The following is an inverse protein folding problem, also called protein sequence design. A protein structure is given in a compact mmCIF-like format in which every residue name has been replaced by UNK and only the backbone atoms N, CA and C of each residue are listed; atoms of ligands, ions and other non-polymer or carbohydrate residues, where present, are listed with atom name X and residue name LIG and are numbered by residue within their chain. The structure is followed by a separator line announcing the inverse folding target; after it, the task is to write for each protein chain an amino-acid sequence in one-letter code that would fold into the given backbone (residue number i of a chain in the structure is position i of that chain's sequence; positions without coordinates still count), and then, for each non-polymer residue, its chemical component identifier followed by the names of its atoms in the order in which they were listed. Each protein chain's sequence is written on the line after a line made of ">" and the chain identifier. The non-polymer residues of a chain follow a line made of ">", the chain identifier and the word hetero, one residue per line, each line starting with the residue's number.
data_IF_007052186733
#
_entry.id   IF_007052186733
#
_cell.length_a   1.000
_cell.length_b   1.000
_cell.length_c   1.000
_cell.angle_alpha   90.00
_cell.angle_beta   90.00
_cell.angle_gamma   90.00
#
_symmetry.space_group_name_H-M   'P 1'
#
loop_
_entity.id
_entity.type
_entity.pdbx_description
1 polymer ?
#
# COMPACT_ATOMS: atom_id res chain seq x y z
N UNK A 1 -38.21 10.71 3.83
CA UNK A 1 -36.97 11.34 3.30
C UNK A 1 -37.36 12.60 2.39
N UNK A 2 -37.07 13.59 2.69
CA UNK A 2 -37.36 15.06 1.77
C UNK A 2 -35.58 15.78 1.12
N UNK A 3 -35.99 15.86 -0.05
CA UNK A 3 -34.77 15.80 -0.34
C UNK A 3 -34.09 17.50 -0.49
N UNK A 4 -34.94 18.42 0.23
CA UNK A 4 -35.18 20.01 0.72
C UNK A 4 -34.64 20.35 2.25
N UNK A 5 -34.68 19.12 3.02
CA UNK A 5 -34.39 19.60 4.67
C UNK A 5 -32.85 19.62 4.62
N UNK A 6 -32.43 20.78 5.48
CA UNK A 6 -31.59 21.36 6.13
C UNK A 6 -30.28 20.26 6.77
N UNK A 7 -29.13 20.82 6.87
CA UNK A 7 -28.39 19.37 7.08
C UNK A 7 -28.59 18.90 8.51
N UNK A 8 -28.74 20.45 9.56
CA UNK A 8 -29.23 20.38 10.43
C UNK A 8 -30.54 19.13 10.65
N UNK A 9 -31.45 19.29 9.78
CA UNK A 9 -32.74 18.46 9.77
C UNK A 9 -32.42 17.29 9.42
N UNK A 10 -31.57 16.66 8.82
CA UNK A 10 -30.92 15.20 8.24
C UNK A 10 -30.37 13.96 9.58
N UNK A 11 -29.77 14.79 10.39
CA UNK A 11 -28.92 14.21 11.07
C UNK A 11 -27.76 14.21 10.83
N UNK A 12 -26.78 12.91 11.46
CA UNK A 12 -25.72 13.17 11.27
C UNK A 12 -25.79 12.02 10.50
N UNK A 13 -24.40 11.99 9.37
CA UNK A 13 -24.50 10.94 7.94
C UNK A 13 -23.50 9.87 8.76
N UNK A 14 -24.43 8.69 8.59
CA UNK A 14 -23.93 7.56 8.55
C UNK A 14 -23.51 6.75 8.14
N UNK A 15 -23.30 7.27 6.36
CA UNK A 15 -22.79 6.26 5.53
C UNK A 15 -23.48 6.90 4.31
N UNK A 16 -22.63 6.45 2.99
CA UNK A 16 -23.35 6.72 1.14
C UNK A 16 -23.60 5.08 0.77
N UNK A 17 -24.06 5.18 -0.09
CA UNK A 17 -24.07 4.67 -1.13
C UNK A 17 -24.32 5.02 -2.89
N UNK A 18 -24.12 4.01 -3.63
CA UNK A 18 -23.71 4.10 -5.15
C UNK A 18 -24.77 3.34 -5.70
N UNK A 19 -25.62 3.15 -6.54
CA UNK A 19 -26.12 2.15 -8.03
C UNK A 19 -25.92 2.79 -8.63
N UNK A 20 -25.81 1.93 -9.40
CA UNK A 20 -25.87 1.89 -10.82
C UNK A 20 -26.56 0.91 -11.93
N UNK A 21 -26.90 1.27 -12.78
CA UNK A 21 -27.61 0.17 -13.74
C UNK A 21 -26.64 -0.03 -14.59
N UNK A 22 -26.27 -1.30 -14.84
CA UNK A 22 -25.59 -1.97 -15.95
C UNK A 22 -26.15 -2.03 -17.65
N UNK A 23 -25.58 -2.17 -18.33
CA UNK A 23 -25.70 -2.20 -20.09
C UNK A 23 -26.77 -3.36 -20.15
N UNK A 24 -26.42 -4.59 -19.18
CA UNK A 24 -27.16 -5.72 -19.18
C UNK A 24 -28.84 -5.49 -18.45
N UNK A 25 -28.88 -4.21 -17.83
CA UNK A 25 -30.06 -4.15 -17.42
C UNK A 25 -29.84 -4.38 -15.64
N UNK A 26 -29.16 -4.88 -14.82
CA UNK A 26 -28.89 -4.99 -13.38
C UNK A 26 -28.56 -3.90 -12.90
N UNK A 27 -28.64 -3.87 -11.62
CA UNK A 27 -28.39 -2.71 -10.83
C UNK A 27 -27.24 -3.20 -9.84
N UNK A 28 -26.15 -2.78 -9.40
CA UNK A 28 -25.24 -2.86 -8.91
C UNK A 28 -24.95 -1.89 -7.85
N UNK A 29 -25.40 -2.53 -6.43
CA UNK A 29 -25.32 -1.33 -5.34
C UNK A 29 -24.20 -1.26 -4.60
N UNK A 30 -23.38 -0.44 -4.07
CA UNK A 30 -22.23 -0.41 -3.14
C UNK A 30 -22.59 0.47 -1.87
N UNK A 31 -22.33 0.25 -0.60
CA UNK A 31 -22.67 0.76 0.00
C UNK A 31 -21.10 0.63 1.21
N UNK A 32 -21.50 2.06 1.76
CA UNK A 32 -19.87 2.48 2.70
C UNK A 32 -20.49 3.01 3.81
N UNK A 33 -20.25 2.42 4.89
CA UNK A 33 -20.52 3.41 6.15
C UNK A 33 -19.62 4.63 6.74
N UNK A 34 -19.69 5.15 7.29
CA UNK A 34 -19.24 6.62 7.32
C UNK A 34 -17.83 6.93 7.86
N UNK A 35 -17.26 5.52 9.06
CA UNK A 35 -15.86 5.15 9.61
C UNK A 35 -15.32 4.44 8.79
N UNK A 36 -15.64 3.80 7.43
CA UNK A 36 -15.06 3.18 6.65
C UNK A 36 -14.54 4.31 5.20
N UNK A 37 -15.78 5.45 5.36
CA UNK A 37 -14.88 6.64 4.42
C UNK A 37 -13.86 7.41 4.96
N UNK A 38 -14.39 8.00 6.35
CA UNK A 38 -12.96 8.25 6.83
C UNK A 38 -11.63 7.79 6.83
N UNK A 39 -11.69 6.54 7.06
CA UNK A 39 -10.57 5.58 6.90
C UNK A 39 -9.92 5.40 5.80
N UNK A 40 -10.43 6.30 4.64
CA UNK A 40 -9.75 6.12 3.41
C UNK A 40 -9.87 8.16 3.24
N UNK A 41 -10.17 8.90 4.08
CA UNK A 41 -9.85 10.62 4.46
C UNK A 41 -8.51 10.33 4.68
N UNK A 42 -8.34 9.94 6.06
CA UNK A 42 -7.19 9.80 6.98
C UNK A 42 -6.04 9.27 5.74
N UNK A 43 -6.44 8.47 5.47
CA UNK A 43 -5.10 8.07 3.60
C UNK A 43 -5.24 9.29 2.75
N UNK A 44 -5.36 9.85 2.85
CA UNK A 44 -5.49 11.06 1.53
C UNK A 44 -4.35 12.03 1.95
N UNK A 45 -3.57 12.57 0.83
CA UNK A 45 -2.33 13.44 1.30
C UNK A 45 -2.65 14.79 1.33
N UNK A 46 -3.83 15.20 1.04
CA UNK A 46 -4.49 16.15 1.08
C UNK A 46 -5.10 16.55 2.64
N UNK A 47 -5.24 15.47 2.79
CA UNK A 47 -6.07 15.44 4.72
C UNK A 47 -4.73 15.24 5.32
N UNK A 48 -3.95 14.41 5.46
CA UNK A 48 -2.54 14.34 6.17
C UNK A 48 -2.31 15.95 6.45
N UNK A 49 -1.49 16.36 4.78
CA UNK A 49 -1.18 17.63 4.72
C UNK A 49 -1.98 18.84 5.73
N UNK A 50 -3.19 18.83 5.17
CA UNK A 50 -3.88 19.23 6.51
C UNK A 50 -4.10 19.49 7.76
N UNK A 51 -3.97 18.20 8.09
CA UNK A 51 -3.74 17.76 10.07
C UNK A 51 -2.85 18.01 10.66
N UNK A 52 -1.72 18.44 9.40
CA UNK A 52 0.00 19.10 9.95
C UNK A 52 -0.05 20.36 9.43
N UNK A 53 -0.40 20.86 8.85
CA UNK A 53 -0.99 22.62 8.77
C UNK A 53 -2.33 23.00 8.53
N UNK A 54 -3.23 23.51 9.21
CA UNK A 54 -4.62 23.71 9.32
C UNK A 54 -4.80 24.78 8.48
N UNK A 55 -4.30 26.10 8.48
CA UNK A 55 -3.85 26.92 7.41
C UNK A 55 -4.23 26.70 6.10
N UNK A 56 -4.41 25.80 5.62
CA UNK A 56 -4.73 25.70 3.93
C UNK A 56 -6.03 24.58 4.06
N UNK A 57 -7.31 25.36 3.52
CA UNK A 57 -8.02 25.11 3.55
C UNK A 57 -8.51 23.00 2.65
N UNK A 58 -8.69 22.17 2.97
CA UNK A 58 -8.77 21.07 2.63
C UNK A 58 -10.24 21.15 1.63
N UNK A 59 -10.29 20.19 0.65
CA UNK A 59 -11.69 20.24 0.07
C UNK A 59 -12.62 18.97 1.14
N UNK A 60 -12.23 18.35 2.09
CA UNK A 60 -12.81 17.36 3.05
C UNK A 60 -13.32 17.99 4.51
N UNK A 61 -12.66 19.50 4.44
CA UNK A 61 -13.12 20.78 5.11
C UNK A 61 -14.05 21.74 4.56
N UNK A 62 -14.30 21.90 3.27
CA UNK A 62 -15.11 23.27 2.60
C UNK A 62 -16.21 22.28 2.11
N UNK A 63 -16.00 21.22 1.38
CA UNK A 63 -17.50 20.17 0.98
C UNK A 63 -17.01 18.64 1.44
N UNK A 64 -16.75 18.13 2.64
CA UNK A 64 -17.33 17.10 2.99
C UNK A 64 -18.31 16.43 2.42
N UNK A 65 -19.50 16.40 1.95
CA UNK A 65 -20.29 15.78 1.51
C UNK A 65 -20.18 15.13 0.26
N UNK A 66 -19.26 16.24 -0.79
CA UNK A 66 -18.86 15.81 -1.91
C UNK A 66 -17.53 14.82 -2.28
N UNK A 67 -17.10 15.28 -1.03
CA UNK A 67 -15.75 13.92 -0.70
C UNK A 67 -16.23 12.78 -0.35
N UNK A 68 -17.62 12.19 0.53
CA UNK A 68 -18.08 11.28 1.31
C UNK A 68 -18.46 10.24 -0.76
N UNK A 69 -19.38 11.36 -1.25
CA UNK A 69 -20.10 10.54 -2.48
C UNK A 69 -18.82 10.21 -3.17
N UNK A 70 -17.91 11.24 -3.88
CA UNK A 70 -16.68 10.95 -4.60
C UNK A 70 -15.93 9.24 -4.32
N UNK A 71 -16.26 9.12 -2.86
CA UNK A 71 -15.29 8.31 -2.38
C UNK A 71 -15.75 6.58 -2.52
N UNK A 72 -17.35 7.30 -2.06
CA UNK A 72 -18.41 5.83 -2.48
C UNK A 72 -18.28 5.29 -4.11
N UNK A 73 -18.34 6.15 -4.72
CA UNK A 73 -18.50 6.72 -6.67
C UNK A 73 -17.10 5.64 -6.40
N UNK A 74 -15.61 6.36 -6.39
CA UNK A 74 -14.96 5.64 -6.67
C UNK A 74 -14.55 4.19 -5.93
N UNK A 75 -15.12 3.75 -5.18
CA UNK A 75 -14.79 2.47 -4.64
C UNK A 75 -15.43 1.13 -5.38
N UNK A 76 -16.94 1.85 -5.72
CA UNK A 76 -17.66 0.93 -6.65
C UNK A 76 -17.26 0.93 -7.87
N UNK A 77 -16.64 1.92 -8.23
CA UNK A 77 -16.08 2.12 -10.08
C UNK A 77 -14.87 0.75 -10.18
N UNK A 78 -14.48 0.09 -8.79
CA UNK A 78 -12.98 -0.64 -9.71
C UNK A 78 -14.00 -2.02 -10.14
N UNK A 79 -15.24 -2.26 -9.93
CA UNK A 79 -15.66 -3.42 -10.30
C UNK A 79 -16.85 -3.45 -11.40
N UNK A 80 -17.22 -1.95 -11.78
CA UNK A 80 -17.75 -1.82 -12.61
C UNK A 80 -17.78 -2.18 -13.92
N UNK A 81 -18.10 -2.94 -14.71
CA UNK A 81 -18.02 -3.36 -16.30
C UNK A 81 -17.07 -2.16 -16.82
N UNK A 82 -15.84 -2.04 -17.28
CA UNK A 82 -14.99 -0.74 -17.86
C UNK A 82 -14.51 -1.36 -19.35
N UNK A 83 -14.50 -0.36 -19.87
CA UNK A 83 -13.86 -0.40 -21.08
C UNK A 83 -12.35 0.19 -21.23
N UNK A 84 -11.57 -0.34 -21.78
CA UNK A 84 -9.84 -0.51 -21.67
C UNK A 84 -9.65 1.11 -22.39
N UNK A 85 -10.02 1.64 -22.88
CA UNK A 85 -9.58 3.30 -23.23
C UNK A 85 -9.94 4.12 -22.11
N UNK A 86 -11.06 3.75 -21.30
CA UNK A 86 -11.32 4.76 -20.19
C UNK A 86 -10.94 4.48 -18.70
N UNK A 87 -9.96 3.50 -18.82
CA UNK A 87 -8.74 3.01 -17.66
C UNK A 87 -7.24 3.76 -17.84
N UNK A 88 -6.92 3.54 -18.79
CA UNK A 88 -5.88 4.42 -19.49
C UNK A 88 -5.79 6.35 -19.48
N UNK A 89 -7.12 6.82 -19.68
CA UNK A 89 -6.79 8.29 -18.59
C UNK A 89 -7.44 8.39 -17.55
N UNK A 90 -8.18 7.02 -16.79
CA UNK A 90 -7.59 7.52 -15.38
C UNK A 90 -6.84 6.95 -14.45
N UNK A 91 -5.82 6.56 -15.06
CA UNK A 91 -4.56 6.23 -14.39
C UNK A 91 -3.55 7.31 -14.89
N UNK A 92 -3.74 8.34 -16.01
CA UNK A 92 -3.10 9.49 -16.49
C UNK A 92 -3.49 10.68 -15.37
N UNK A 93 -4.74 10.43 -14.43
CA UNK A 93 -5.10 11.56 -13.55
C UNK A 93 -4.71 11.00 -12.33
N UNK A 94 -4.78 9.78 -11.91
CA UNK A 94 -4.55 9.42 -10.31
C UNK A 94 -2.94 9.53 -10.53
N UNK A 95 -2.42 9.26 -11.66
CA UNK A 95 -0.55 9.23 -11.49
C UNK A 95 0.19 11.04 -11.59
N UNK A 96 -0.24 11.88 -12.52
CA UNK A 96 0.42 12.87 -13.40
C UNK A 96 -0.56 14.02 -12.30
N UNK A 97 -1.84 14.13 -11.90
CA UNK A 97 -2.61 15.10 -11.26
C UNK A 97 -2.51 15.48 -9.89
N UNK A 98 -1.56 14.91 -9.22
CA UNK A 98 -1.09 15.53 -7.69
C UNK A 98 -2.80 14.64 -7.00
N UNK A 99 -3.89 14.94 -7.34
CA UNK A 99 -4.81 14.24 -7.01
C UNK A 99 -5.39 12.91 -6.93
N UNK A 100 -4.58 12.28 -6.62
CA UNK A 100 -4.81 10.80 -6.29
C UNK A 100 -4.18 10.38 -4.97
N UNK A 101 -5.06 9.30 -4.45
CA UNK A 101 -4.88 8.71 -3.68
C UNK A 101 -3.52 7.60 -4.03
N UNK A 102 -2.07 7.72 -3.27
CA UNK A 102 -1.44 7.14 -3.68
C UNK A 102 -1.24 5.20 -3.63
N UNK A 103 -2.16 4.55 -4.35
CA UNK A 103 -2.19 3.13 -4.06
C UNK A 103 -0.84 2.55 -4.62
N UNK A 104 -0.35 3.26 -5.20
CA UNK A 104 1.13 2.50 -5.20
C UNK A 104 2.17 2.50 -4.18
N UNK A 105 2.12 3.02 -3.36
CA UNK A 105 2.31 3.17 -1.92
C UNK A 105 1.97 1.66 -1.08
N UNK A 106 0.76 1.78 -1.67
CA UNK A 106 0.31 0.43 -0.73
C UNK A 106 0.79 -1.18 -1.42
N UNK A 107 1.16 -1.33 -2.65
CA UNK A 107 1.46 -2.01 -3.22
C UNK A 107 2.68 -2.25 -2.90
N UNK A 108 3.41 -3.42 -1.74
CA UNK A 108 4.20 -3.55 -1.35
C UNK A 108 5.35 -3.96 -2.27
N UNK A 109 6.02 -3.48 -2.50
CA UNK A 109 7.18 -4.05 -3.89
C UNK A 109 7.33 -5.21 -3.96
N UNK A 110 7.49 -5.83 -5.20
CA UNK A 110 7.55 -6.75 -5.75
C UNK A 110 8.62 -7.44 -4.92
N UNK A 111 8.43 -8.57 -3.92
CA UNK A 111 9.94 -8.91 -3.27
C UNK A 111 9.96 -9.72 -4.20
N UNK A 112 11.69 -10.35 -4.78
CA UNK A 112 11.96 -11.28 -5.36
C UNK A 112 12.39 -12.29 -4.38
N UNK A 113 12.28 -13.55 -5.06
CA UNK A 113 11.66 -14.93 -4.18
C UNK A 113 12.62 -15.66 -4.17
N UNK A 114 13.39 -15.78 -5.50
CA UNK A 114 14.82 -16.25 -6.26
C UNK A 114 15.08 -16.98 -5.05
N UNK A 115 15.50 -18.57 -4.89
CA UNK A 115 15.98 -18.73 -3.75
C UNK A 115 17.53 -18.97 -3.61
N UNK A 116 18.15 -18.66 -2.43
CA UNK A 116 19.67 -18.79 -2.55
C UNK A 116 20.58 -19.89 -3.50
N UNK A 117 21.13 -19.54 -4.45
CA UNK A 117 22.36 -20.08 -5.37
C UNK A 117 22.96 -21.05 -4.26
N UNK A 118 23.23 -22.37 -4.83
CA UNK A 118 24.27 -23.16 -4.01
C UNK A 118 25.74 -22.57 -4.06
N UNK A 119 26.18 -21.77 -4.89
CA UNK A 119 27.66 -20.96 -5.38
C UNK A 119 27.41 -20.11 -3.61
N UNK A 120 26.72 -19.16 -3.65
CA UNK A 120 26.55 -17.86 -3.08
C UNK A 120 26.51 -18.42 -1.47
N UNK A 121 25.48 -19.84 -1.56
CA UNK A 121 26.03 -20.38 -0.29
C UNK A 121 26.77 -21.02 0.22
N UNK A 122 27.85 -21.59 -0.87
CA UNK A 122 29.01 -22.22 -0.37
C UNK A 122 29.94 -21.20 -0.47
N UNK A 123 30.30 -19.88 -0.97
CA UNK A 123 31.06 -18.73 -1.02
C UNK A 123 31.01 -18.13 0.61
N UNK A 124 29.51 -17.75 0.79
CA UNK A 124 29.20 -17.43 2.44
C UNK A 124 29.83 -18.51 3.68
N UNK A 125 29.81 -19.78 3.41
CA UNK A 125 30.34 -20.58 3.90
C UNK A 125 31.86 -20.64 4.79
N UNK A 126 32.50 -20.93 3.31
CA UNK A 126 33.92 -20.01 3.04
C UNK A 126 34.42 -19.12 4.14
N UNK A 127 33.52 -18.06 3.69
CA UNK A 127 34.12 -16.25 4.70
C UNK A 127 33.75 -17.08 5.90
N UNK A 128 32.54 -17.28 6.23
CA UNK A 128 32.41 -17.71 7.85
C UNK A 128 33.31 -18.59 8.43
N UNK A 129 33.54 -19.59 7.94
CA UNK A 129 34.56 -20.48 8.40
C UNK A 129 36.24 -19.57 8.43
N UNK A 130 36.75 -18.67 7.39
CA UNK A 130 38.12 -18.19 7.68
C UNK A 130 37.63 -16.59 8.70
N UNK A 131 36.71 -16.37 8.87
CA UNK A 131 36.37 -15.52 10.43
C UNK A 131 35.98 -16.17 11.65
N UNK A 132 36.15 -17.62 11.84
CA UNK A 132 35.84 -18.03 12.94
C UNK A 132 34.09 -17.70 13.58
N UNK A 133 33.32 -17.59 12.12
CA UNK A 133 31.93 -17.50 12.66
C UNK A 133 30.79 -18.42 12.19
N UNK A 134 29.59 -18.33 12.57
CA UNK A 134 28.78 -20.01 12.39
C UNK A 134 27.50 -19.19 11.51
N UNK A 135 26.80 -19.81 11.10
CA UNK A 135 25.55 -19.28 10.99
C UNK A 135 24.07 -19.22 11.80
N UNK A 136 24.02 -20.05 12.54
CA UNK A 136 23.17 -20.12 13.79
C UNK A 136 23.19 -18.83 14.52
N UNK A 137 25.10 -18.33 14.88
CA UNK A 137 25.33 -18.06 16.36
C UNK A 137 25.16 -16.41 15.63
N UNK A 138 26.07 -15.90 14.46
CA UNK A 138 26.44 -14.47 14.03
C UNK A 138 25.38 -14.45 12.43
N UNK A 139 25.47 -15.27 11.17
CA UNK A 139 24.52 -14.65 10.69
C UNK A 139 22.88 -14.93 10.24
N UNK A 140 22.28 -15.45 10.83
CA UNK A 140 21.42 -15.73 10.53
C UNK A 140 20.52 -15.05 12.05
N UNK A 141 20.72 -14.76 12.96
CA UNK A 141 20.45 -13.74 13.78
C UNK A 141 20.82 -12.35 13.17
N UNK A 142 21.88 -11.80 12.56
CA UNK A 142 21.80 -10.55 11.77
C UNK A 142 20.83 -10.48 10.05
N UNK A 143 20.79 -11.33 9.74
CA UNK A 143 19.75 -11.56 8.36
C UNK A 143 18.57 -11.10 8.95
N UNK A 144 18.20 -12.24 10.11
CA UNK A 144 16.40 -11.56 10.70
C UNK A 144 16.06 -10.67 11.08
N UNK A 145 17.34 -9.80 11.74
CA UNK A 145 17.09 -8.17 12.33
C UNK A 145 17.28 -7.44 10.90
N UNK A 146 18.32 -7.90 10.13
CA UNK A 146 18.54 -6.61 8.87
C UNK A 146 17.18 -6.84 7.92
N UNK A 147 16.79 -7.55 7.69
CA UNK A 147 15.59 -8.04 6.62
C UNK A 147 14.14 -8.00 7.28
N UNK A 148 14.09 -7.75 8.91
CA UNK A 148 12.76 -7.80 9.11
C UNK A 148 12.13 -9.28 9.58
N UNK A 149 12.22 -10.09 9.56
CA UNK A 149 11.71 -11.45 9.68
C UNK A 149 12.88 -12.63 10.11
N UNK A 150 11.55 -13.58 10.19
CA UNK A 150 12.50 -14.81 11.34
C UNK A 150 12.89 -15.37 9.87
N UNK A 151 14.56 -15.75 10.52
CA UNK A 151 15.42 -16.93 8.94
C UNK A 151 16.01 -17.75 9.92
N UNK A 152 15.52 -18.35 10.31
CA UNK A 152 16.11 -19.91 11.05
C UNK A 152 17.39 -21.16 10.15
N UNK A 153 17.11 -20.87 9.18
CA UNK A 153 18.02 -21.88 8.25
C UNK A 153 18.46 -21.07 6.61
N UNK A 154 19.43 -21.68 6.41
CA UNK A 154 20.32 -20.46 5.01
C UNK A 154 19.16 -20.73 3.94
N UNK A 155 18.48 -21.96 3.96
CA UNK A 155 17.65 -22.08 2.43
C UNK A 155 16.09 -20.81 2.80
N UNK A 156 16.19 -20.26 4.15
CA UNK A 156 14.96 -19.22 4.30
C UNK A 156 15.95 -18.08 3.58
N UNK A 157 17.02 -17.72 3.37
CA UNK A 157 17.70 -16.98 2.52
C UNK A 157 17.12 -16.56 1.06
N UNK A 158 16.82 -15.38 0.16
CA UNK A 158 16.60 -15.18 -1.17
C UNK A 158 17.97 -14.59 -1.73
N UNK A 159 18.43 -15.29 -2.93
CA UNK A 159 19.34 -14.98 -3.71
C UNK A 159 19.97 -13.30 -3.51
N UNK A 160 19.15 -12.28 -3.41
CA UNK A 160 19.71 -10.79 -3.34
C UNK A 160 20.22 -10.85 -2.03
N UNK A 161 19.24 -11.49 -0.74
CA UNK A 161 19.64 -11.43 0.60
C UNK A 161 20.94 -11.98 1.38
N UNK A 162 21.28 -13.27 0.06
CA UNK A 162 22.67 -14.05 0.43
C UNK A 162 23.54 -13.11 -0.21
N UNK A 163 23.98 -12.34 -1.11
CA UNK A 163 24.41 -11.46 -1.90
C UNK A 163 25.09 -10.44 -1.13
N UNK A 164 23.83 -10.32 -0.28
CA UNK A 164 24.11 -8.68 0.82
C UNK A 164 24.33 -9.11 1.58
N UNK A 165 23.97 -10.27 2.39
CA UNK A 165 24.95 -11.14 3.37
C UNK A 165 26.61 -11.52 3.33
N UNK A 166 26.84 -11.99 2.00
CA UNK A 166 28.35 -12.23 1.39
C UNK A 166 28.85 -10.73 1.58
N UNK A 167 28.16 -9.98 0.83
CA UNK A 167 28.88 -8.32 0.84
C UNK A 167 29.10 -7.80 2.00
N UNK A 168 28.29 -8.14 3.11
CA UNK A 168 28.74 -7.96 4.44
C UNK A 168 29.64 -8.68 5.26
N UNK A 169 30.27 -10.04 4.84
CA UNK A 169 31.25 -11.05 5.21
C UNK A 169 32.67 -10.34 4.67
N UNK A 170 32.22 -9.83 3.62
CA UNK A 170 33.88 -9.62 2.72
C UNK A 170 34.21 -8.14 3.53
N UNK A 171 33.33 -7.36 3.63
CA UNK A 171 33.51 -6.16 3.71
C UNK A 171 34.12 -6.58 5.61
N UNK A 172 33.82 -7.16 6.53
CA UNK A 172 34.37 -7.29 7.64
C UNK A 172 35.50 -8.08 7.66
N UNK A 173 36.25 -9.16 6.80
CA UNK A 173 37.18 -10.28 6.55
C UNK A 173 38.06 -8.74 5.74
N UNK A 174 37.43 -7.55 5.17
CA UNK A 174 38.78 -6.70 5.26
C UNK A 174 39.10 -5.62 5.71
N UNK A 175 38.65 -5.65 6.99
CA UNK A 175 38.45 -4.98 8.53
C UNK A 175 39.76 -5.49 8.93
#
# INVERSE_FOLDING_TARGET
>A
YNDFDTEEQRGEIVGGYVTVKTDDGDYLTHTMRIDAIFAIRDRSEAWKKYKQDNSKKCPWVTDEEQMILKTVVKQAAKYWPRRERLDAAIDHVNTEGEEGINFAAERQPERDITPLSETTQKDINDLLVSLDKTWDVDLLPLCSRIFKRPISQPTDLTEPEGVKALGFLRQKAAA
#
